data_IF_472927492784
#
_entry.id   IF_472927492784
#
_cell.length_a   1.000
_cell.length_b   1.000
_cell.length_c   1.000
_cell.angle_alpha   90.00
_cell.angle_beta   90.00
_cell.angle_gamma   90.00
#
_symmetry.space_group_name_H-M   'P 1'
#
loop_
_entity.id
_entity.type
_entity.pdbx_description
1 polymer ?
#
# COMPACT_ATOMS: atom_id res chain seq x y z
N UNK A 1 -16.03 -34.54 6.89
CA UNK A 1 -14.79 -33.61 7.52
C UNK A 1 -15.35 -32.31 7.13
N UNK A 2 -15.41 -31.43 8.25
CA UNK A 2 -15.77 -29.58 7.62
C UNK A 2 -14.42 -28.94 7.29
N UNK A 3 -14.25 -29.52 6.08
CA UNK A 3 -13.50 -28.74 4.79
C UNK A 3 -13.35 -27.19 5.65
N UNK A 4 -12.36 -26.42 6.36
CA UNK A 4 -12.01 -24.88 5.92
C UNK A 4 -11.89 -24.42 4.63
N UNK A 5 -12.95 -23.59 4.72
CA UNK A 5 -12.29 -22.98 2.94
C UNK A 5 -11.92 -21.15 3.65
N UNK A 6 -10.93 -20.75 2.52
CA UNK A 6 -10.35 -19.45 2.71
C UNK A 6 -11.28 -18.10 2.79
N UNK A 7 -11.50 -17.79 3.75
CA UNK A 7 -12.64 -16.62 3.86
C UNK A 7 -12.09 -15.30 3.45
N UNK A 8 -12.34 -14.75 2.50
CA UNK A 8 -11.73 -13.74 2.05
C UNK A 8 -11.74 -12.34 2.69
N UNK A 9 -12.96 -12.09 3.13
CA UNK A 9 -12.66 -11.07 4.42
C UNK A 9 -12.48 -11.23 6.13
N UNK A 10 -12.39 -12.46 6.44
CA UNK A 10 -11.69 -12.80 7.42
C UNK A 10 -10.05 -13.18 7.35
N UNK A 11 -9.34 -13.16 6.16
CA UNK A 11 -7.83 -13.29 5.83
C UNK A 11 -7.40 -14.62 6.13
N UNK A 12 -8.73 -15.80 6.57
CA UNK A 12 -7.77 -17.01 6.25
C UNK A 12 -9.01 -18.41 6.68
N UNK A 13 -8.77 -19.43 6.70
CA UNK A 13 -9.29 -20.86 6.68
C UNK A 13 -10.72 -20.88 7.75
N UNK A 14 -11.46 -21.07 7.84
CA UNK A 14 -12.70 -20.51 8.51
C UNK A 14 -13.97 -21.91 8.13
N UNK A 15 -14.51 -21.87 9.01
CA UNK A 15 -15.65 -22.70 9.07
C UNK A 15 -16.97 -21.90 8.10
N UNK A 16 -17.53 -22.93 7.12
CA UNK A 16 -18.44 -22.08 6.03
C UNK A 16 -19.50 -23.01 6.10
N UNK A 17 -20.61 -22.69 6.19
CA UNK A 17 -22.01 -23.43 5.82
C UNK A 17 -22.29 -23.01 4.32
N UNK A 18 -22.50 -24.77 3.46
CA UNK A 18 -23.23 -24.45 1.77
C UNK A 18 -24.09 -24.12 1.96
N UNK A 19 -24.80 -22.76 1.99
CA UNK A 19 -26.64 -22.69 1.58
C UNK A 19 -26.67 -23.16 0.31
N UNK A 20 -26.51 -23.66 -0.73
CA UNK A 20 -27.09 -24.47 -1.66
C UNK A 20 -25.59 -24.35 -2.49
N UNK A 21 -26.12 -25.90 -3.37
CA UNK A 21 -25.06 -26.85 -4.50
C UNK A 21 -26.38 -27.29 -5.45
N UNK A 22 -24.76 -27.29 -6.63
CA UNK A 22 -25.02 -28.04 -8.05
C UNK A 22 -24.31 -28.87 -8.21
N UNK A 23 -24.81 -30.35 -8.33
CA UNK A 23 -23.91 -31.38 -8.70
C UNK A 23 -24.33 -31.77 -10.42
N UNK A 24 -22.65 -32.46 -11.26
CA UNK A 24 -22.78 -32.22 -12.65
C UNK A 24 -21.82 -33.51 -12.19
N UNK A 25 -22.51 -34.62 -13.25
CA UNK A 25 -21.36 -35.79 -13.06
C UNK A 25 -21.50 -36.45 -14.57
N UNK A 26 -20.45 -36.67 -15.61
CA UNK A 26 -20.44 -37.57 -16.57
C UNK A 26 -19.19 -38.26 -17.31
N UNK A 27 -19.12 -38.93 -18.27
CA UNK A 27 -17.82 -39.63 -18.83
C UNK A 27 -17.53 -39.13 -20.07
N UNK A 28 -16.44 -39.50 -20.35
CA UNK A 28 -16.18 -39.61 -22.26
C UNK A 28 -16.61 -40.79 -22.84
N UNK A 29 -16.22 -40.67 -24.18
CA UNK A 29 -17.47 -41.34 -25.08
C UNK A 29 -17.04 -42.68 -24.85
N UNK A 30 -16.06 -43.43 -23.76
CA UNK A 30 -15.54 -44.90 -23.63
C UNK A 30 -15.77 -45.20 -22.50
N UNK A 31 -16.38 -44.30 -21.58
CA UNK A 31 -16.75 -44.52 -20.00
C UNK A 31 -15.14 -44.52 -19.39
N UNK A 32 -14.38 -44.24 -19.56
CA UNK A 32 -12.60 -45.02 -18.76
C UNK A 32 -12.60 -43.66 -17.81
N UNK A 33 -12.94 -42.29 -18.66
CA UNK A 33 -13.04 -40.89 -17.79
C UNK A 33 -14.21 -40.52 -17.26
N UNK A 34 -14.67 -40.90 -15.66
CA UNK A 34 -15.52 -39.96 -14.58
C UNK A 34 -15.09 -38.66 -14.45
N UNK A 35 -16.11 -37.82 -14.72
CA UNK A 35 -15.79 -36.73 -13.73
C UNK A 35 -17.00 -36.01 -13.14
N UNK A 36 -16.77 -35.32 -12.19
CA UNK A 36 -18.05 -34.20 -11.59
C UNK A 36 -17.79 -33.09 -11.69
N UNK A 37 -18.70 -32.05 -11.53
CA UNK A 37 -18.25 -30.62 -10.89
C UNK A 37 -19.33 -30.56 -9.73
N UNK A 38 -18.68 -30.19 -8.59
CA UNK A 38 -19.67 -29.16 -7.74
C UNK A 38 -19.95 -28.03 -7.74
N UNK A 39 -20.77 -27.18 -7.89
CA UNK A 39 -20.87 -25.77 -7.54
C UNK A 39 -21.68 -25.34 -6.26
N UNK A 40 -21.15 -24.44 -5.02
CA UNK A 40 -21.45 -24.40 -3.75
C UNK A 40 -21.55 -23.17 -3.52
N UNK A 41 -23.16 -22.57 -2.96
CA UNK A 41 -22.43 -21.26 -2.12
C UNK A 41 -22.62 -21.53 -1.07
N UNK A 42 -20.75 -20.75 -0.66
CA UNK A 42 -20.71 -20.72 1.10
C UNK A 42 -20.86 -19.36 1.67
N UNK A 43 -21.13 -19.75 3.06
CA UNK A 43 -21.34 -18.66 3.65
C UNK A 43 -20.19 -18.40 5.15
N UNK A 44 -19.34 -17.74 5.33
CA UNK A 44 -18.55 -17.70 6.56
C UNK A 44 -19.10 -17.76 7.70
N UNK A 45 -19.13 -18.65 8.64
CA UNK A 45 -19.64 -18.49 10.23
C UNK A 45 -19.40 -17.53 10.86
N UNK A 46 -18.46 -16.96 10.53
CA UNK A 46 -17.75 -16.21 11.34
C UNK A 46 -17.60 -14.56 11.21
N UNK A 47 -18.30 -14.35 9.60
CA UNK A 47 -18.15 -12.74 9.32
C UNK A 47 -19.49 -12.67 8.09
N UNK A 48 -20.09 -13.75 7.79
CA UNK A 48 -21.17 -13.93 7.04
C UNK A 48 -20.91 -13.68 5.41
N UNK A 49 -19.60 -13.58 5.36
CA UNK A 49 -19.27 -13.29 3.61
C UNK A 49 -19.77 -14.65 3.30
N UNK A 50 -20.38 -13.85 1.46
CA UNK A 50 -20.33 -15.41 0.86
C UNK A 50 -19.49 -15.69 -0.42
N UNK A 51 -19.60 -16.72 -0.34
CA UNK A 51 -18.49 -17.16 -1.59
C UNK A 51 -18.87 -18.28 -2.49
N UNK A 52 -18.09 -18.53 -3.85
CA UNK A 52 -18.88 -19.25 -4.76
C UNK A 52 -17.67 -20.54 -4.60
N UNK A 53 -17.71 -21.88 -4.02
CA UNK A 53 -16.75 -22.42 -4.26
C UNK A 53 -17.04 -23.57 -5.41
N UNK A 54 -16.08 -24.07 -6.41
CA UNK A 54 -16.38 -25.09 -7.36
C UNK A 54 -15.10 -26.20 -7.15
N UNK A 55 -15.83 -27.40 -7.14
CA UNK A 55 -14.94 -28.64 -6.40
C UNK A 55 -14.80 -29.83 -8.45
N UNK A 56 -14.26 -29.95 -8.57
CA UNK A 56 -13.93 -30.86 -9.80
C UNK A 56 -12.80 -31.91 -9.35
N UNK A 57 -13.42 -33.25 -9.73
CA UNK A 57 -12.91 -34.59 -8.96
C UNK A 57 -12.98 -35.46 -10.84
N UNK A 58 -12.18 -35.97 -10.99
CA UNK A 58 -11.71 -37.31 -11.93
C UNK A 58 -11.31 -38.57 -11.79
N UNK A 59 -11.61 -39.52 -12.35
CA UNK A 59 -10.73 -41.06 -11.84
C UNK A 59 -9.55 -40.96 -11.91
N UNK A 60 -8.81 -39.94 -12.64
CA UNK A 60 -7.31 -40.21 -12.75
C UNK A 60 -6.74 -39.42 -11.48
N UNK A 61 -7.25 -38.30 -10.40
CA UNK A 61 -7.05 -37.78 -9.34
C UNK A 61 -7.10 -38.57 -8.17
N UNK A 62 -5.85 -39.43 -7.94
CA UNK A 62 -5.83 -40.33 -6.87
C UNK A 62 -3.93 -40.12 -6.53
N UNK A 63 -3.87 -40.27 -5.99
CA UNK A 63 -2.00 -40.65 -5.34
C UNK A 63 -1.63 -41.82 -5.69
N UNK A 64 -0.65 -42.04 -6.37
CA UNK A 64 -0.30 -43.51 -6.81
C UNK A 64 0.98 -44.02 -5.67
N UNK A 65 1.20 -43.42 -4.95
CA UNK A 65 2.24 -44.11 -3.92
C UNK A 65 1.64 -44.32 -2.50
N UNK A 66 0.84 -44.45 -2.19
CA UNK A 66 0.17 -44.37 -0.92
C UNK A 66 0.79 -46.02 -0.02
N UNK A 67 1.48 -46.22 0.83
CA UNK A 67 2.19 -47.19 1.41
C UNK A 67 1.47 -48.12 1.67
N UNK A 68 -0.40 -48.11 2.07
CA UNK A 68 -1.26 -48.48 2.62
C UNK A 68 -2.21 -49.30 1.26
N UNK A 69 -1.91 -49.09 -0.14
CA UNK A 69 -2.28 -49.96 -0.63
C UNK A 69 -3.44 -49.42 -1.40
N UNK A 70 -4.22 -48.31 -1.12
CA UNK A 70 -5.59 -47.79 -1.41
C UNK A 70 -5.43 -46.72 -2.42
N UNK A 71 -6.52 -46.00 -2.69
CA UNK A 71 -6.42 -44.65 -4.24
C UNK A 71 -6.45 -43.86 -3.11
N UNK A 72 -5.97 -43.06 -2.80
CA UNK A 72 -6.54 -42.05 -2.15
C UNK A 72 -6.78 -40.57 -3.39
N UNK A 73 -7.91 -40.12 -3.11
CA UNK A 73 -8.57 -39.63 -4.39
C UNK A 73 -8.44 -38.10 -3.44
N UNK A 74 -7.72 -37.05 -4.64
CA UNK A 74 -7.73 -35.37 -4.38
C UNK A 74 -8.58 -34.95 -5.53
N UNK A 75 -9.35 -33.46 -4.90
CA UNK A 75 -9.90 -32.53 -5.79
C UNK A 75 -9.60 -31.25 -6.00
N UNK A 76 -9.70 -30.29 -7.10
CA UNK A 76 -9.39 -29.48 -7.25
C UNK A 76 -10.63 -28.26 -7.04
N UNK A 77 -10.37 -27.43 -5.92
CA UNK A 77 -11.25 -26.62 -5.50
C UNK A 77 -11.19 -25.02 -5.56
N UNK A 78 -11.92 -24.36 -6.42
CA UNK A 78 -11.47 -22.68 -7.11
C UNK A 78 -12.55 -22.38 -5.88
N UNK A 79 -12.04 -21.22 -5.44
CA UNK A 79 -12.97 -20.31 -4.89
C UNK A 79 -12.97 -18.70 -5.39
N UNK A 80 -14.37 -18.35 -5.62
CA UNK A 80 -14.73 -16.68 -6.38
C UNK A 80 -15.00 -15.77 -5.26
N UNK A 81 -15.25 -14.78 -5.34
CA UNK A 81 -14.14 -13.81 -6.09
C UNK A 81 -12.40 -14.65 -5.85
N UNK A 82 -11.81 -14.60 -6.46
CA UNK A 82 -10.60 -14.75 -6.28
C UNK A 82 -10.10 -14.24 -5.15
N UNK A 83 -8.95 -14.70 -4.40
CA UNK A 83 -8.35 -14.22 -2.89
C UNK A 83 -6.82 -13.89 -3.22
N UNK A 84 -6.04 -13.57 -2.23
CA UNK A 84 -4.67 -13.97 -2.30
C UNK A 84 -4.46 -14.42 -0.96
N UNK A 85 -3.90 -15.82 -1.25
CA UNK A 85 -3.74 -16.69 -0.38
C UNK A 85 -2.13 -16.12 0.57
N UNK A 86 -1.44 -15.53 0.53
CA UNK A 86 -0.52 -14.72 1.02
C UNK A 86 -0.13 -13.74 0.64
N UNK A 87 0.32 -12.95 1.53
CA UNK A 87 0.75 -11.33 1.23
C UNK A 87 -0.72 -10.33 2.02
N UNK A 88 -0.18 -9.18 1.24
CA UNK A 88 -1.74 -8.46 1.84
C UNK A 88 -1.64 -7.07 0.56
N UNK A 89 -3.38 -6.94 0.53
CA UNK A 89 -3.62 -5.33 -0.55
C UNK A 89 -3.23 -4.34 0.33
N UNK A 90 -3.30 -3.71 0.13
CA UNK A 90 -3.06 -1.96 0.41
C UNK A 90 -4.34 -2.09 0.66
N UNK A 91 -5.44 -1.92 1.57
CA UNK A 91 -6.81 -0.77 2.25
C UNK A 91 -7.17 0.39 1.82
N UNK A 92 -5.58 1.23 1.96
CA UNK A 92 -5.96 2.69 1.62
C UNK A 92 -5.63 3.14 0.08
N UNK A 93 -6.14 2.68 -1.26
CA UNK A 93 -5.32 2.39 -2.11
C UNK A 93 -6.31 3.60 -2.90
N UNK A 94 -6.77 4.56 -2.57
CA UNK A 94 -7.60 5.66 -2.80
C UNK A 94 -6.10 7.18 -2.77
N UNK A 95 -5.31 6.56 -1.68
CA UNK A 95 -4.26 7.18 -1.33
C UNK A 95 -3.01 7.37 -2.48
N UNK A 96 -3.10 5.87 -3.42
CA UNK A 96 -1.75 6.35 -4.54
C UNK A 96 -2.38 7.08 -5.50
N UNK A 97 -1.43 7.33 -5.94
CA UNK A 97 -1.68 8.11 -7.72
C UNK A 97 -2.74 7.03 -8.69
N UNK A 98 -3.33 7.67 -9.25
CA UNK A 98 -4.42 6.91 -10.06
C UNK A 98 -3.61 5.86 -11.05
N UNK A 99 -2.53 6.36 -11.59
CA UNK A 99 -1.68 5.74 -12.57
C UNK A 99 -1.03 4.39 -11.67
N UNK A 100 -0.40 5.02 -10.22
CA UNK A 100 -0.44 3.80 -9.64
C UNK A 100 -1.21 2.90 -9.13
N UNK A 101 -2.25 2.95 -8.49
CA UNK A 101 -3.21 2.33 -8.29
C UNK A 101 -4.15 1.69 -9.23
N UNK A 102 -3.97 2.15 -10.58
CA UNK A 102 -4.23 1.37 -11.52
C UNK A 102 -3.65 -0.25 -11.88
N UNK A 103 -2.59 0.13 -12.24
CA UNK A 103 -1.18 -0.88 -12.22
C UNK A 103 -1.26 -2.23 -11.50
N UNK A 104 -1.39 -1.70 -10.13
CA UNK A 104 -1.23 -1.89 -8.95
C UNK A 104 -2.51 -3.33 -8.84
N UNK A 105 -3.79 -2.20 -8.78
CA UNK A 105 -4.99 -3.37 -9.19
C UNK A 105 -4.74 -4.65 -10.26
N UNK A 106 -4.58 -4.33 -11.19
CA UNK A 106 -4.14 -5.26 -12.19
C UNK A 106 -3.61 -6.32 -11.88
N UNK A 107 -2.22 -5.85 -11.23
CA UNK A 107 -1.73 -6.85 -10.70
C UNK A 107 -1.55 -7.90 -10.16
N UNK A 108 -2.55 -7.46 -8.72
CA UNK A 108 -3.35 -8.14 -7.84
C UNK A 108 -4.02 -8.90 -8.43
N UNK A 109 -5.41 -8.51 -9.48
CA UNK A 109 -6.25 -9.60 -9.95
C UNK A 109 -5.62 -10.36 -11.18
N UNK A 110 -3.94 -10.11 -11.45
CA UNK A 110 -3.16 -11.42 -12.23
C UNK A 110 -3.03 -11.93 -11.03
N UNK A 111 -2.55 -11.78 -10.02
CA UNK A 111 -1.88 -12.39 -9.48
C UNK A 111 -2.88 -13.88 -8.65
N UNK A 112 -4.20 -13.44 -8.13
CA UNK A 112 -5.48 -14.02 -7.81
C UNK A 112 -5.99 -14.95 -8.87
N UNK A 113 -5.84 -14.29 -9.98
CA UNK A 113 -6.14 -15.20 -10.94
C UNK A 113 -5.28 -16.38 -11.06
N UNK A 114 -3.78 -16.63 -10.77
CA UNK A 114 -2.74 -17.08 -10.51
C UNK A 114 -1.95 -16.88 -12.49
N UNK A 115 -2.34 -15.73 -12.54
CA UNK A 115 -1.18 -15.37 -13.80
C UNK A 115 -0.09 -14.96 -13.60
N UNK A 116 0.86 -16.12 -13.17
CA UNK A 116 1.73 -15.19 -12.63
C UNK A 116 2.76 -14.75 -13.77
N UNK A 117 3.23 -14.44 -15.28
CA UNK A 117 3.87 -13.97 -15.83
C UNK A 117 3.06 -12.78 -15.94
N UNK A 118 1.59 -12.54 -16.03
CA UNK A 118 1.44 -11.06 -16.49
C UNK A 118 1.63 -10.70 -14.29
N UNK A 119 1.47 -11.61 -13.67
CA UNK A 119 1.75 -11.03 -12.53
C UNK A 119 3.52 -10.12 -12.53
N UNK A 120 4.07 -10.70 -12.70
CA UNK A 120 5.92 -10.69 -12.92
C UNK A 120 5.95 -8.85 -13.64
N UNK A 121 5.26 -8.91 -14.97
CA UNK A 121 5.47 -7.87 -15.59
C UNK A 121 4.47 -7.00 -15.01
N UNK A 122 3.52 -6.72 -14.39
CA UNK A 122 3.04 -5.94 -13.76
C UNK A 122 3.36 -5.42 -12.50
N UNK A 123 4.33 -6.00 -11.81
CA UNK A 123 5.34 -5.53 -10.54
C UNK A 123 6.06 -5.04 -11.12
N UNK A 124 6.57 -4.84 -12.30
CA UNK A 124 7.71 -4.57 -13.02
C UNK A 124 7.16 -3.01 -13.45
N UNK A 125 5.91 -2.97 -14.00
CA UNK A 125 5.09 -1.60 -14.76
C UNK A 125 4.86 -0.96 -13.53
N UNK A 126 4.26 -1.40 -12.10
CA UNK A 126 4.25 -0.64 -10.81
C UNK A 126 5.54 -0.33 -10.47
N UNK A 127 6.52 -0.88 -10.59
CA UNK A 127 7.53 0.07 -10.27
C UNK A 127 7.97 1.36 -11.27
N UNK A 128 7.80 0.93 -12.70
CA UNK A 128 8.06 2.05 -13.77
C UNK A 128 7.05 3.15 -13.87
N UNK A 129 5.55 2.74 -13.21
CA UNK A 129 4.63 4.16 -12.60
C UNK A 129 5.10 4.68 -11.93
N UNK A 130 6.20 3.88 -10.38
CA UNK A 130 6.50 5.21 -9.57
C UNK A 130 7.37 5.92 -9.51
N UNK A 131 8.37 5.55 -10.62
CA UNK A 131 9.24 6.25 -11.32
C UNK A 131 8.76 7.35 -12.18
N UNK A 132 7.21 7.13 -12.79
CA UNK A 132 7.21 7.96 -13.98
C UNK A 132 6.22 8.94 -13.15
N UNK A 133 5.49 8.72 -12.15
CA UNK A 133 5.09 9.57 -11.12
C UNK A 133 5.63 10.66 -10.07
N UNK A 134 7.23 10.15 -9.67
CA UNK A 134 8.23 10.61 -9.24
C UNK A 134 9.29 11.34 -10.24
N UNK A 135 9.22 11.63 -11.50
CA UNK A 135 9.30 12.19 -12.59
C UNK A 135 11.04 12.39 -12.33
N UNK A 136 10.84 10.34 -12.65
CA UNK A 136 12.49 10.09 -12.61
C UNK A 136 12.65 9.08 -14.26
N UNK A 137 13.34 10.26 -14.81
CA UNK A 137 13.68 9.82 -16.18
C UNK A 137 14.78 9.62 -16.14
N UNK A 138 15.26 8.08 -16.73
CA UNK A 138 15.96 7.28 -17.49
C UNK A 138 15.68 6.41 -18.56
N UNK A 139 16.97 6.05 -19.31
CA UNK A 139 16.60 5.14 -20.36
C UNK A 139 16.76 3.64 -19.74
N UNK A 140 16.62 3.46 -18.81
CA UNK A 140 16.60 2.30 -18.71
C UNK A 140 15.84 1.52 -17.06
N UNK A 141 15.09 0.78 -16.43
CA UNK A 141 14.56 0.76 -15.33
C UNK A 141 15.91 0.67 -14.24
N UNK A 142 16.72 0.46 -14.77
CA UNK A 142 18.13 -0.41 -13.69
C UNK A 142 18.26 1.48 -13.10
N UNK A 143 18.66 2.37 -13.74
CA UNK A 143 19.22 3.31 -13.90
C UNK A 143 18.07 4.60 -12.92
N UNK A 144 16.76 3.90 -13.33
CA UNK A 144 15.60 4.66 -12.45
C UNK A 144 15.74 4.40 -11.11
N UNK A 145 15.61 2.52 -10.67
CA UNK A 145 16.17 2.25 -9.56
C UNK A 145 17.43 2.89 -8.60
N UNK A 146 18.40 2.97 -9.40
CA UNK A 146 19.83 3.96 -8.86
C UNK A 146 19.20 5.20 -8.32
N UNK A 147 18.61 6.12 -9.05
CA UNK A 147 18.30 7.22 -8.98
C UNK A 147 17.03 7.29 -8.14
N UNK A 148 15.85 6.78 -7.69
CA UNK A 148 15.17 6.73 -6.64
C UNK A 148 16.01 6.22 -4.87
N UNK A 149 16.55 5.40 -5.22
CA UNK A 149 18.17 5.41 -4.15
C UNK A 149 18.93 6.73 -3.83
N UNK A 150 19.59 7.11 -4.97
CA UNK A 150 20.32 8.77 -4.59
C UNK A 150 19.19 9.64 -4.01
N UNK A 151 17.98 9.26 -4.69
CA UNK A 151 17.31 10.67 -4.28
C UNK A 151 16.61 10.65 -2.48
N UNK A 152 16.77 9.57 -1.80
CA UNK A 152 16.95 9.15 -0.82
C UNK A 152 15.17 8.17 -0.35
N UNK A 153 14.42 7.98 -1.92
CA UNK A 153 13.22 7.58 -1.77
C UNK A 153 13.39 5.77 -1.02
N UNK A 154 14.53 5.24 -1.63
CA UNK A 154 14.87 3.96 -0.92
C UNK A 154 15.77 4.19 -0.10
N UNK A 155 15.77 2.93 1.06
CA UNK A 155 17.35 2.12 0.82
C UNK A 155 18.26 1.33 0.08
N UNK A 156 19.57 0.92 0.44
CA UNK A 156 20.04 0.36 -0.34
C UNK A 156 19.53 -1.13 -0.62
N UNK A 157 18.85 -1.31 0.71
CA UNK A 157 18.05 -3.22 0.50
C UNK A 157 16.98 -2.65 -0.61
N UNK A 158 16.59 -2.07 -0.23
CA UNK A 158 15.02 -1.75 -1.47
C UNK A 158 15.40 -1.76 -2.33
N UNK A 159 16.40 -0.74 -2.78
CA UNK A 159 16.80 -1.42 -4.16
C UNK A 159 17.20 -1.98 -4.74
N UNK A 160 18.11 -2.96 -3.98
CA UNK A 160 18.67 -4.24 -4.03
C UNK A 160 17.12 -5.37 -4.80
N UNK A 161 16.54 -4.97 -3.46
CA UNK A 161 14.99 -5.86 -3.79
C UNK A 161 14.15 -5.91 -5.20
N UNK A 162 14.37 -4.08 -5.78
CA UNK A 162 13.36 -4.10 -6.74
C UNK A 162 14.51 -4.33 -8.03
N UNK A 163 15.15 -4.58 -7.82
CA UNK A 163 16.65 -5.13 -9.25
C UNK A 163 15.97 -6.58 -9.37
N UNK A 164 15.64 -7.10 -7.99
CA UNK A 164 15.05 -9.05 -8.28
C UNK A 164 13.73 -8.86 -9.06
N UNK A 165 12.50 -7.60 -8.78
CA UNK A 165 11.60 -7.44 -9.73
C UNK A 165 12.27 -7.42 -11.20
N UNK A 166 13.03 -6.27 -11.62
CA UNK A 166 13.07 -5.93 -12.36
C UNK A 166 13.49 -7.08 -13.37
N UNK A 167 14.66 -8.00 -12.66
CA UNK A 167 14.78 -9.36 -13.29
C UNK A 167 14.37 -10.23 -13.63
N UNK A 168 13.16 -10.86 -12.41
CA UNK A 168 12.20 -11.48 -12.65
C UNK A 168 11.15 -11.11 -14.30
N UNK A 169 10.76 -9.81 -13.70
CA UNK A 169 10.35 -9.50 -14.93
C UNK A 169 10.36 -9.73 -15.98
N UNK A 170 11.63 -9.29 -16.72
CA UNK A 170 11.96 -9.49 -17.71
C UNK A 170 12.47 -10.71 -18.50
N UNK A 171 12.57 -11.48 -17.18
CA UNK A 171 13.04 -13.13 -18.01
C UNK A 171 11.50 -13.73 -17.86
N UNK A 172 10.01 -13.28 -16.96
CA UNK A 172 9.16 -13.56 -17.07
C UNK A 172 8.15 -13.05 -18.90
N UNK A 173 8.52 -11.87 -19.06
CA UNK A 173 7.96 -11.72 -20.23
C UNK A 173 9.03 -11.62 -21.52
N UNK A 174 9.81 -11.66 -21.31
CA UNK A 174 10.90 -12.41 -22.89
C UNK A 174 11.09 -13.47 -23.29
N UNK A 175 11.47 -14.25 -22.43
CA UNK A 175 11.92 -15.85 -22.23
C UNK A 175 10.37 -16.36 -21.70
N UNK A 176 9.33 -15.81 -21.16
CA UNK A 176 8.43 -16.52 -20.84
C UNK A 176 8.10 -17.34 -19.78
N UNK A 177 9.52 -17.39 -18.97
CA UNK A 177 9.53 -18.09 -18.04
C UNK A 177 8.54 -17.60 -16.97
N UNK A 178 7.60 -19.17 -17.00
CA UNK A 178 6.71 -18.76 -15.91
C UNK A 178 7.32 -18.70 -14.12
N UNK A 179 6.83 -17.62 -13.56
CA UNK A 179 7.67 -17.59 -12.01
C UNK A 179 7.13 -18.36 -11.11
N UNK A 180 8.06 -18.91 -9.99
CA UNK A 180 6.76 -19.54 -8.78
C UNK A 180 6.14 -18.52 -8.51
N UNK A 181 4.89 -19.10 -7.73
CA UNK A 181 3.98 -18.60 -7.22
C UNK A 181 4.65 -17.85 -6.09
N UNK A 182 5.57 -18.40 -4.99
CA UNK A 182 5.82 -18.15 -3.78
C UNK A 182 7.07 -16.67 -3.80
N UNK A 183 7.62 -17.08 -4.78
CA UNK A 183 8.18 -15.63 -5.23
C UNK A 183 7.58 -13.97 -5.49
N UNK A 184 6.27 -14.75 -6.46
CA UNK A 184 5.57 -13.36 -6.68
C UNK A 184 4.61 -12.79 -5.50
N UNK A 185 4.63 -13.52 -4.40
CA UNK A 185 3.83 -12.97 -3.30
C UNK A 185 5.48 -12.42 -2.55
N UNK A 186 6.35 -12.72 -2.11
CA UNK A 186 7.73 -11.80 -1.44
C UNK A 186 7.70 -10.42 -2.32
N UNK A 187 7.28 -10.25 -3.80
CA UNK A 187 7.87 -9.27 -4.44
C UNK A 187 6.51 -8.58 -4.05
N UNK A 188 5.13 -9.14 -4.40
CA UNK A 188 4.32 -7.81 -4.25
C UNK A 188 4.61 -7.66 -2.85
N UNK A 189 4.96 -7.70 -1.52
CA UNK A 189 5.12 -7.48 -0.35
C UNK A 189 6.05 -6.20 -0.35
N UNK A 190 7.26 -6.62 -1.04
CA UNK A 190 7.91 -5.60 -1.55
C UNK A 190 7.38 -4.15 -2.06
N UNK A 191 6.51 -4.39 -3.09
CA UNK A 191 6.27 -2.93 -3.86
C UNK A 191 5.35 -2.82 -2.71
N UNK A 192 4.19 -3.94 -1.74
CA UNK A 192 3.51 -2.86 -0.91
C UNK A 192 4.23 -2.08 0.28
N UNK A 193 5.38 -2.49 0.51
CA UNK A 193 6.10 -1.58 1.55
C UNK A 193 6.40 -0.43 1.20
N UNK A 194 6.69 -0.85 -0.23
CA UNK A 194 7.25 0.60 -1.08
C UNK A 194 6.42 1.76 -1.28
N UNK A 195 5.25 0.95 -1.58
CA UNK A 195 3.47 2.21 -1.91
C UNK A 195 3.43 2.85 -0.80
N UNK A 196 3.40 1.92 0.37
CA UNK A 196 2.83 2.47 1.81
C UNK A 196 3.84 3.42 2.19
N UNK A 197 5.03 3.50 2.43
CA UNK A 197 6.41 3.95 2.64
C UNK A 197 6.09 5.71 1.73
N UNK A 198 6.04 5.71 0.24
CA UNK A 198 6.00 6.44 -0.27
C UNK A 198 4.61 7.55 -0.43
N UNK A 199 3.60 6.94 -0.14
CA UNK A 199 2.30 7.61 -0.73
C UNK A 199 1.25 7.54 0.65
N UNK A 200 1.62 7.00 1.64
CA UNK A 200 0.63 6.35 2.37
C UNK A 200 0.87 6.70 4.25
N UNK A 201 2.13 6.37 4.34
CA UNK A 201 2.23 6.78 4.94
C UNK A 201 2.26 7.97 5.69
N UNK A 202 3.12 8.76 5.05
CA UNK A 202 2.75 10.23 5.64
C UNK A 202 1.35 11.09 5.75
N UNK A 203 0.64 10.45 4.66
CA UNK A 203 -0.97 10.90 4.96
C UNK A 203 -1.92 10.50 6.09
N UNK A 204 -1.14 9.03 6.31
CA UNK A 204 -1.96 8.30 7.99
C UNK A 204 -1.34 9.23 9.17
N UNK A 205 0.00 9.42 8.84
CA UNK A 205 0.77 10.48 9.82
C UNK A 205 -0.56 11.79 10.43
N UNK A 206 -0.42 12.87 9.05
CA UNK A 206 -0.96 13.78 8.80
C UNK A 206 -1.82 13.86 9.73
N UNK A 207 -2.36 14.72 10.54
CA UNK A 207 -3.03 15.28 11.73
C UNK A 207 -3.42 14.60 12.96
N UNK A 208 -2.65 13.17 12.80
CA UNK A 208 -2.65 12.21 13.83
C UNK A 208 -1.31 12.12 14.92
N UNK A 209 -0.35 12.23 14.49
CA UNK A 209 0.87 12.18 15.06
C UNK A 209 2.15 13.86 14.88
N UNK A 210 2.17 13.95 16.04
CA UNK A 210 3.35 15.00 15.62
C UNK A 210 4.63 14.49 15.25
N UNK A 211 5.12 15.09 13.69
CA UNK A 211 5.96 14.86 13.20
C UNK A 211 7.05 15.29 13.06
N UNK A 212 8.75 15.54 12.70
CA UNK A 212 9.84 16.08 12.56
C UNK A 212 9.10 17.40 11.63
N UNK A 213 9.64 18.54 11.98
CA UNK A 213 9.47 19.73 11.43
C UNK A 213 10.26 20.29 10.57
N UNK A 214 11.14 20.12 9.23
CA UNK A 214 12.04 20.20 8.92
C UNK A 214 12.02 21.02 7.00
N UNK A 215 10.80 21.40 7.06
CA UNK A 215 10.63 22.06 5.91
C UNK A 215 9.76 23.44 6.43
N UNK A 216 9.90 24.81 5.83
CA UNK A 216 9.52 26.08 6.06
C UNK A 216 7.66 25.99 5.97
N UNK A 217 7.56 25.36 5.10
CA UNK A 217 5.74 25.27 4.96
C UNK A 217 5.07 24.82 5.90
N UNK A 218 5.38 23.29 6.77
CA UNK A 218 4.91 23.05 7.86
C UNK A 218 5.02 23.74 9.01
N UNK A 219 6.78 24.33 9.31
CA UNK A 219 6.60 25.51 10.23
C UNK A 219 5.73 26.78 10.11
N UNK A 220 5.29 27.20 8.84
CA UNK A 220 4.38 28.41 8.43
C UNK A 220 2.79 27.76 9.00
N UNK A 221 2.50 26.68 8.25
CA UNK A 221 1.62 25.74 9.07
C UNK A 221 1.23 25.75 10.50
N UNK A 222 2.08 25.07 11.32
CA UNK A 222 2.35 25.26 12.64
C UNK A 222 2.31 26.38 13.26
N UNK A 223 2.55 27.66 13.18
CA UNK A 223 2.90 28.89 13.27
C UNK A 223 0.90 29.33 13.38
N UNK A 224 0.41 29.32 12.28
CA UNK A 224 -0.86 29.43 11.91
C UNK A 224 -1.99 28.70 12.82
N UNK A 225 -1.74 27.48 13.32
CA UNK A 225 -2.41 26.74 13.90
C UNK A 225 -2.31 27.06 15.41
N UNK A 226 -0.75 27.07 16.41
CA UNK A 226 -0.85 28.06 17.22
C UNK A 226 -1.32 28.89 17.83
N UNK A 227 -1.45 29.96 16.68
CA UNK A 227 -2.33 31.30 16.82
C UNK A 227 -3.96 31.23 17.38
N UNK A 228 -4.13 31.62 18.49
CA UNK A 228 -5.78 31.50 19.12
C UNK A 228 -5.72 33.02 19.19
N UNK A 229 -7.34 33.11 19.03
CA UNK A 229 -8.27 34.34 19.40
C UNK A 229 -8.00 35.29 20.43
N UNK A 230 -7.20 34.50 21.78
CA UNK A 230 -6.69 35.44 22.94
C UNK A 230 -5.10 36.21 22.44
N UNK A 231 -4.52 35.77 21.54
CA UNK A 231 -3.52 35.81 21.23
C UNK A 231 -3.37 37.33 20.68
N UNK A 232 -3.87 37.96 20.08
CA UNK A 232 -4.78 38.99 19.13
C UNK A 232 -3.90 40.16 20.10
N UNK A 233 -3.90 41.32 19.55
CA UNK A 233 -3.13 42.14 20.08
C UNK A 233 -2.02 42.37 20.74
N UNK A 234 -2.00 41.18 21.48
CA UNK A 234 0.00 40.77 22.20
C UNK A 234 0.97 40.26 21.67
N UNK A 235 1.87 40.47 22.22
CA UNK A 235 3.51 40.40 21.21
C UNK A 235 3.98 38.61 22.05
N UNK A 236 4.21 38.03 20.98
CA UNK A 236 4.81 36.74 21.39
C UNK A 236 6.12 36.48 20.71
N UNK A 237 7.44 35.81 21.32
CA UNK A 237 8.59 35.30 20.40
C UNK A 237 7.80 34.21 19.79
N UNK A 238 8.88 33.69 18.54
CA UNK A 238 8.54 32.33 18.01
C UNK A 238 8.47 31.09 18.82
N UNK A 239 9.26 31.38 20.01
CA UNK A 239 9.95 29.77 20.51
C UNK A 239 8.22 30.05 22.19
N UNK A 240 7.76 31.36 22.04
CA UNK A 240 6.67 30.89 22.86
C UNK A 240 5.23 30.97 21.97
N UNK A 241 5.19 31.28 21.04
CA UNK A 241 4.17 30.87 19.43
C UNK A 241 4.01 29.19 19.96
N UNK A 242 5.13 28.62 19.32
CA UNK A 242 5.46 27.38 19.37
C UNK A 242 5.35 26.20 20.69
N UNK A 243 5.78 26.67 22.30
CA UNK A 243 5.79 26.39 23.01
C UNK A 243 6.43 24.53 23.36
N UNK A 244 5.61 23.59 23.30
CA UNK A 244 6.36 22.18 23.69
C UNK A 244 6.40 21.95 22.19
N UNK A 245 5.92 22.37 21.04
CA UNK A 245 6.13 21.83 19.80
C UNK A 245 7.44 22.49 18.92
N UNK A 246 7.87 22.97 20.19
CA UNK A 246 9.76 23.64 19.82
C UNK A 246 10.45 21.94 19.40
N UNK A 247 10.35 20.78 20.42
CA UNK A 247 10.72 19.82 20.45
C UNK A 247 10.74 19.15 19.00
N UNK A 248 9.60 19.45 18.09
CA UNK A 248 9.38 18.97 16.85
C UNK A 248 10.74 18.96 15.84
N UNK A 249 11.29 20.27 15.92
CA UNK A 249 12.56 20.85 15.07
C UNK A 249 13.61 20.65 14.99
N UNK A 250 14.75 20.07 14.11
CA UNK A 250 16.04 19.49 14.21
C UNK A 250 16.61 21.02 15.05
N UNK A 251 17.88 20.13 15.47
CA UNK A 251 19.15 21.38 16.15
C UNK A 251 19.45 22.37 14.83
N UNK A 252 19.42 23.86 15.57
CA UNK A 252 19.20 24.76 14.18
C UNK A 252 18.23 25.07 13.59
N UNK A 253 17.55 24.50 13.29
CA UNK A 253 16.22 24.97 12.39
C UNK A 253 15.14 25.68 12.39
N UNK A 254 14.77 26.03 13.53
CA UNK A 254 13.67 27.03 13.97
C UNK A 254 14.38 28.04 13.89
N UNK A 255 16.06 28.47 14.35
CA UNK A 255 16.62 29.54 13.84
C UNK A 255 17.06 30.05 12.11
N UNK A 256 16.81 28.87 11.47
CA UNK A 256 17.23 28.94 10.02
C UNK A 256 15.87 29.76 9.29
N UNK A 257 14.45 28.93 10.35
CA UNK A 257 13.27 29.16 9.85
C UNK A 257 12.67 30.90 10.54
N UNK A 258 13.53 31.02 11.78
CA UNK A 258 12.83 32.49 11.95
C UNK A 258 13.40 33.27 11.18
N UNK A 259 14.75 33.53 10.92
CA UNK A 259 15.38 34.06 10.16
C UNK A 259 14.74 34.28 8.47
N UNK A 260 14.12 33.12 8.18
CA UNK A 260 13.17 33.08 7.13
C UNK A 260 12.14 34.06 7.07
N UNK A 261 11.75 33.80 8.20
CA UNK A 261 10.11 34.28 8.39
C UNK A 261 9.88 35.74 8.87
N UNK A 262 10.98 36.04 9.20
CA UNK A 262 11.79 37.34 9.44
C UNK A 262 11.69 37.97 7.72
N UNK A 263 12.42 37.52 7.23
CA UNK A 263 12.67 38.14 5.68
C UNK A 263 11.01 38.62 5.09
N UNK A 264 10.46 37.03 5.17
CA UNK A 264 8.69 37.25 4.59
C UNK A 264 8.03 37.61 5.40
N UNK A 265 8.07 38.43 6.29
CA UNK A 265 7.00 38.45 7.15
C UNK A 265 6.43 39.81 6.78
N UNK A 266 6.47 40.47 5.88
CA UNK A 266 5.34 41.12 5.29
C UNK A 266 4.71 40.65 3.93
N UNK A 267 4.86 39.64 3.74
CA UNK A 267 4.07 38.43 3.18
C UNK A 267 2.81 37.73 4.46
N UNK A 268 3.04 38.11 5.49
CA UNK A 268 2.03 37.39 6.63
C UNK A 268 0.92 38.44 6.89
N UNK A 269 -0.27 38.68 6.55
CA UNK A 269 -1.23 39.66 7.33
C UNK A 269 -1.54 39.24 8.67
N UNK A 270 -1.31 38.46 9.42
CA UNK A 270 -1.48 37.91 10.57
C UNK A 270 -0.75 38.85 11.69
N UNK A 271 0.54 39.17 11.72
CA UNK A 271 1.51 39.62 12.52
C UNK A 271 2.38 40.29 12.20
N UNK A 272 2.35 41.14 12.98
CA UNK A 272 4.16 42.32 12.49
C UNK A 272 5.03 42.55 13.11
N UNK A 273 6.23 42.38 12.58
CA UNK A 273 7.65 42.37 13.68
C UNK A 273 7.68 43.63 14.52
N UNK A 274 8.00 43.48 15.69
CA UNK A 274 7.70 44.68 16.74
C UNK A 274 9.27 44.75 16.77
N UNK A 275 10.15 45.97 16.39
CA UNK A 275 11.43 46.37 17.09
C UNK A 275 11.94 46.36 18.39
N UNK A 276 12.28 45.34 18.91
CA UNK A 276 12.77 45.15 19.99
C UNK A 276 14.30 45.04 20.04
N UNK A 277 15.52 45.21 20.92
CA UNK A 277 16.71 45.60 21.28
C UNK A 277 17.28 44.17 21.30
N UNK A 278 16.61 43.24 22.04
CA UNK A 278 16.84 42.12 22.72
C UNK A 278 16.50 40.76 22.03
N UNK A 279 15.62 40.52 21.63
CA UNK A 279 14.83 39.51 20.65
C UNK A 279 14.00 40.07 19.92
N UNK A 280 13.40 39.29 18.79
CA UNK A 280 12.00 39.09 17.74
C UNK A 280 11.04 39.63 18.86
N UNK A 281 10.20 39.55 18.73
CA UNK A 281 8.85 39.94 19.15
C UNK A 281 7.58 40.17 17.85
N UNK A 282 6.73 39.52 17.58
CA UNK A 282 5.52 39.60 17.27
C UNK A 282 4.03 39.60 17.33
N UNK A 283 3.70 40.90 16.93
CA UNK A 283 2.37 41.46 17.52
C UNK A 283 1.44 40.77 16.81
N UNK A 284 0.38 39.48 16.96
CA UNK A 284 -0.97 38.90 16.49
C UNK A 284 -1.86 40.32 16.20
N UNK A 285 -1.93 40.07 14.95
CA UNK A 285 -3.37 40.73 14.33
C UNK A 285 -4.54 40.81 14.05
N UNK A 286 -4.31 39.16 13.25
CA UNK A 286 -5.98 38.32 13.37
C UNK A 286 -5.29 36.81 12.96
N UNK A 287 -5.92 36.24 13.56
CA UNK A 287 -6.08 34.45 13.46
C UNK A 287 -6.25 34.22 12.56
N UNK A 288 -5.44 33.66 10.87
CA UNK A 288 -5.46 33.47 9.66
C UNK A 288 -6.60 31.91 10.08
N UNK A 289 -7.36 31.75 8.90
CA UNK A 289 -8.79 30.78 8.70
C UNK A 289 -7.66 29.47 8.55
N UNK A 290 -7.83 28.67 9.51
CA UNK A 290 -7.77 27.21 9.87
C UNK A 290 -7.64 26.68 8.18
N UNK A 291 -6.98 26.11 7.67
CA UNK A 291 -6.40 25.33 6.84
C UNK A 291 -6.87 24.04 7.58
N UNK A 292 -8.21 23.86 7.25
CA UNK A 292 -9.18 22.89 7.74
C UNK A 292 -8.57 21.43 6.94
N UNK A 293 -7.99 20.70 7.73
CA UNK A 293 -7.63 19.17 7.19
C UNK A 293 -9.32 18.61 7.08
N UNK A 294 -9.24 18.89 5.39
CA UNK A 294 -10.64 18.08 4.25
C UNK A 294 -10.40 16.79 4.78
N UNK A 295 -10.36 16.11 5.39
CA UNK A 295 -11.06 15.14 4.93
C UNK A 295 -12.57 15.09 4.56
N UNK A 296 -12.55 14.44 3.13
CA UNK A 296 -13.51 13.41 2.62
C UNK A 296 -13.07 12.19 2.16
#
# INVERSE_FOLDING_TARGET
MKNKIFCENCKGLRNHEELHKVERKGSDDNDYLRWFNKYSIMECNGCENISFLHTYGDTEMYHTNNPEGYQEYYYDETIYPYYLEKSFEIELKTYLPEKIRMIYSETLNALKANSYILTAGGLRATIEAICNHLKIRKDSLEERINLLHKKGHLTVSESKRLHSIRFLGNDALHEIEKPKKEHLYILLDIINHLLLNLFINDKKLAGKIETLIDNYDDFLKLIKNKLTKEMVGKEYTLIEILGKSKRLFPKGKITEFEKQFDERIKEYSFLNKVKSKTENKYKIIEVPQLLRFGII
#
